data_IF_474466158354
#
_entry.id   IF_474466158354
#
_cell.length_a   1.000
_cell.length_b   1.000
_cell.length_c   1.000
_cell.angle_alpha   90.00
_cell.angle_beta   90.00
_cell.angle_gamma   90.00
#
_symmetry.space_group_name_H-M   'P 1'
#
loop_
_entity.id
_entity.type
_entity.pdbx_description
1 polymer ?
#
# COMPACT_ATOMS: atom_id res chain seq x y z
N UNK A 1 -9.64 -7.94 -25.62
CA UNK A 1 -8.45 -9.00 -25.60
C UNK A 1 -8.15 -9.23 -24.18
N UNK A 2 -7.93 -10.37 -23.95
CA UNK A 2 -7.56 -10.99 -22.76
C UNK A 2 -6.29 -10.94 -22.03
N UNK A 3 -5.41 -10.14 -21.22
CA UNK A 3 -4.79 -9.43 -21.25
C UNK A 3 -3.89 -10.51 -19.98
N UNK A 4 -3.46 -11.71 -20.20
CA UNK A 4 -2.82 -12.45 -19.37
C UNK A 4 -1.06 -12.05 -18.89
N UNK A 5 -0.66 -11.60 -18.18
CA UNK A 5 0.84 -11.35 -18.22
C UNK A 5 1.17 -10.19 -18.65
N UNK A 6 0.49 -9.00 -18.79
CA UNK A 6 1.21 -7.54 -19.25
C UNK A 6 0.56 -6.68 -18.03
N UNK A 7 -0.09 -6.74 -16.66
CA UNK A 7 -0.86 -6.29 -16.47
C UNK A 7 -0.04 -6.81 -14.77
N UNK A 8 0.53 -5.35 -13.99
CA UNK A 8 1.08 -5.72 -12.44
C UNK A 8 -0.33 -6.44 -11.74
N UNK A 9 0.44 -7.77 -10.65
CA UNK A 9 -0.48 -8.51 -10.39
C UNK A 9 0.44 -8.65 -8.89
N UNK A 10 -0.15 -8.36 -7.61
CA UNK A 10 0.40 -8.43 -6.16
C UNK A 10 -0.82 -9.27 -5.27
N UNK A 11 -0.33 -10.46 -4.63
CA UNK A 11 -0.89 -11.23 -3.51
C UNK A 11 -0.47 -10.46 -2.56
N UNK A 12 -1.17 -9.75 -1.43
CA UNK A 12 -0.66 -9.83 -0.23
C UNK A 12 -1.53 -10.63 0.82
N UNK A 13 -0.30 -11.60 1.56
CA UNK A 13 -1.25 -12.49 2.61
C UNK A 13 -1.45 -12.18 3.92
N UNK A 14 -2.38 -12.45 4.70
CA UNK A 14 -2.46 -12.14 6.75
C UNK A 14 -2.67 -13.37 6.78
N UNK A 15 -1.50 -13.75 7.39
CA UNK A 15 -1.44 -14.97 8.54
C UNK A 15 -2.25 -15.17 9.49
N UNK A 16 -3.27 -16.06 9.63
CA UNK A 16 -4.77 -16.33 10.51
C UNK A 16 -6.09 -14.87 10.68
N UNK A 17 -5.77 -14.55 9.40
CA UNK A 17 -7.07 -14.03 9.03
C UNK A 17 -8.04 -14.80 8.30
N UNK A 18 -9.30 -14.62 8.40
CA UNK A 18 -10.39 -14.90 7.50
C UNK A 18 -10.71 -14.20 6.47
N UNK A 19 -11.65 -14.56 6.19
CA UNK A 19 -12.95 -13.46 4.83
C UNK A 19 -12.45 -12.03 5.93
N UNK A 20 -12.83 -10.68 5.38
CA UNK A 20 -12.96 -9.73 5.52
C UNK A 20 -11.75 -8.89 6.57
N UNK A 21 -10.65 -9.40 6.43
CA UNK A 21 -9.45 -8.76 7.37
C UNK A 21 -10.14 -7.90 8.70
N UNK A 22 -10.31 -8.84 10.07
CA UNK A 22 -10.98 -8.60 11.20
C UNK A 22 -10.34 -8.45 12.05
N UNK A 23 -8.58 -8.20 11.87
CA UNK A 23 -7.73 -7.34 12.90
C UNK A 23 -7.81 -6.25 12.38
N UNK A 24 -7.19 -5.27 13.20
CA UNK A 24 -7.24 -3.68 13.07
C UNK A 24 -5.68 -3.48 12.13
N UNK A 25 -4.86 -4.10 12.76
CA UNK A 25 -3.84 -4.01 11.84
C UNK A 25 -3.65 -4.34 10.32
N UNK A 26 -4.23 -5.51 9.78
CA UNK A 26 -4.36 -6.31 8.94
C UNK A 26 -5.25 -5.40 8.05
N UNK A 27 -6.89 -5.16 8.29
CA UNK A 27 -7.43 -3.60 7.57
C UNK A 27 -6.42 -2.17 7.43
N UNK A 28 -6.01 -1.99 8.11
CA UNK A 28 -5.30 -0.80 7.90
C UNK A 28 -3.69 -0.90 7.19
N UNK A 29 -3.36 -2.33 7.41
CA UNK A 29 -2.00 -2.23 5.72
C UNK A 29 -2.59 -2.35 4.54
N UNK A 30 -3.74 -3.43 4.19
CA UNK A 30 -4.85 -2.90 3.44
C UNK A 30 -4.78 -2.06 2.83
N UNK A 31 -5.68 -1.46 3.72
CA UNK A 31 -6.02 0.22 3.11
C UNK A 31 -4.74 0.97 2.36
N UNK A 32 -3.69 1.31 3.49
CA UNK A 32 -2.47 2.02 2.79
C UNK A 32 -1.78 1.16 1.58
N UNK A 33 -1.64 -0.16 1.22
CA UNK A 33 -1.42 -0.74 0.11
C UNK A 33 -2.42 -0.33 -0.79
N UNK A 34 -3.87 -0.40 -0.46
CA UNK A 34 -4.68 -0.36 -1.74
C UNK A 34 -4.59 1.20 -2.13
N UNK A 35 -4.84 2.02 -1.22
CA UNK A 35 -4.55 3.73 -1.50
C UNK A 35 -3.25 3.76 -2.58
N UNK A 36 -2.01 3.31 -2.05
CA UNK A 36 -0.69 3.47 -2.88
C UNK A 36 -0.68 3.08 -3.85
N UNK A 37 -1.50 1.49 -4.42
CA UNK A 37 -1.90 1.24 -5.78
C UNK A 37 -2.40 1.91 -6.72
N UNK A 38 -3.26 2.76 -6.09
CA UNK A 38 -4.26 3.67 -6.70
C UNK A 38 -3.78 4.76 -7.57
N UNK A 39 -2.80 5.47 -6.14
CA UNK A 39 -2.10 6.51 -6.47
C UNK A 39 -1.05 6.45 -7.42
N UNK A 40 -0.08 5.25 -7.43
CA UNK A 40 0.94 5.30 -8.69
C UNK A 40 0.26 4.18 -9.98
N UNK A 41 -0.94 3.61 -10.50
CA UNK A 41 -1.48 3.46 -11.05
C UNK A 41 -2.62 4.53 -11.98
N UNK A 42 -2.79 5.54 -11.18
CA UNK A 42 -4.27 6.10 -11.71
C UNK A 42 -3.97 7.27 -11.60
N UNK A 43 -3.03 7.56 -10.68
CA UNK A 43 -2.60 9.54 -10.07
C UNK A 43 -0.96 9.96 -10.49
N UNK A 44 -0.32 8.71 -10.55
CA UNK A 44 1.31 9.17 -11.36
C UNK A 44 1.05 8.45 -12.51
N UNK A 45 2.43 8.57 -13.11
CA UNK A 45 2.73 7.53 -14.73
C UNK A 45 2.66 6.12 -14.47
N UNK A 46 2.80 5.59 -13.20
CA UNK A 46 2.46 3.83 -13.18
C UNK A 46 4.05 3.45 -13.46
N UNK A 47 3.75 2.27 -14.34
CA UNK A 47 5.04 1.59 -14.39
C UNK A 47 4.80 0.16 -13.49
N UNK A 48 6.46 -0.18 -12.90
CA UNK A 48 6.75 -1.20 -12.15
C UNK A 48 5.95 -1.20 -10.59
N UNK A 49 5.26 -1.93 -10.08
CA UNK A 49 4.54 -2.18 -8.79
C UNK A 49 5.82 -1.42 -7.88
N UNK A 50 4.89 -0.43 -6.96
CA UNK A 50 5.72 -0.10 -5.69
C UNK A 50 6.15 -0.87 -5.28
N UNK A 51 7.47 -0.65 -3.92
CA UNK A 51 8.06 -1.72 -3.22
C UNK A 51 7.21 -2.51 -2.15
N UNK A 52 7.58 -3.59 -2.02
CA UNK A 52 6.17 -4.18 -1.45
C UNK A 52 6.31 -4.10 0.52
N UNK A 53 7.35 -3.62 0.79
CA UNK A 53 7.64 -2.60 2.06
C UNK A 53 6.89 -1.59 2.17
N UNK A 54 6.14 -0.96 3.29
CA UNK A 54 4.92 0.04 3.13
C UNK A 54 5.97 0.56 4.36
N UNK A 55 6.48 1.58 4.83
CA UNK A 55 6.36 2.99 5.52
C UNK A 55 5.36 3.05 6.26
N UNK A 56 5.29 2.93 7.13
CA UNK A 56 3.90 3.57 8.24
C UNK A 56 3.90 4.65 8.84
N UNK A 57 5.17 5.65 8.59
CA UNK A 57 5.22 6.72 9.64
C UNK A 57 5.45 6.44 10.67
N UNK A 58 5.94 5.57 11.56
CA UNK A 58 6.32 5.33 12.70
C UNK A 58 7.49 5.31 13.11
N UNK A 59 7.46 6.13 14.17
CA UNK A 59 9.40 6.17 14.46
C UNK A 59 9.35 5.24 15.69
N UNK A 60 9.79 4.20 15.58
CA UNK A 60 10.22 3.25 16.64
C UNK A 60 10.79 3.91 17.70
N UNK A 61 11.48 4.71 17.78
CA UNK A 61 12.75 5.75 18.57
C UNK A 61 11.63 6.15 19.55
N UNK A 62 9.99 6.82 19.10
CA UNK A 62 8.81 7.28 19.80
C UNK A 62 9.23 8.88 19.40
N UNK A 63 9.74 9.62 18.62
CA UNK A 63 9.81 10.72 18.13
C UNK A 63 8.75 10.74 17.06
N UNK A 64 7.50 11.11 17.27
CA UNK A 64 6.41 11.29 15.98
C UNK A 64 6.95 12.33 15.51
N UNK A 65 7.58 11.97 13.85
CA UNK A 65 7.89 12.92 12.67
C UNK A 65 6.67 12.99 12.41
N UNK A 66 6.35 14.80 12.27
CA UNK A 66 4.78 14.96 11.24
C UNK A 66 5.22 14.30 10.01
N UNK A 67 4.17 14.14 9.22
CA UNK A 67 4.56 13.12 7.88
C UNK A 67 4.17 13.90 6.79
N UNK A 68 6.05 14.06 6.27
CA UNK A 68 5.96 14.87 5.44
C UNK A 68 4.64 15.47 4.71
N UNK A 69 4.03 15.99 4.83
CA UNK A 69 3.02 16.75 3.57
C UNK A 69 3.65 16.86 2.32
N UNK A 70 2.97 16.03 1.54
CA UNK A 70 3.21 16.09 0.15
C UNK A 70 2.50 17.20 -0.49
N UNK A 71 3.35 18.34 -0.27
CA UNK A 71 3.32 19.83 -0.90
C UNK A 71 3.70 19.70 -2.27
N UNK A 72 3.46 19.30 -3.20
CA UNK A 72 3.59 19.80 -4.23
C UNK A 72 1.79 20.32 -5.20
N UNK A 73 2.18 21.81 -5.24
CA UNK A 73 1.54 22.20 -6.28
C UNK A 73 -0.02 22.31 -6.71
#
# INVERSE_FOLDING_TARGET
LKVLGKVPVRLVWYPGEGHGNRRTAARYDYNLRMMRWFNHYLKSPGGDPPPFELQYGFDLDGKDKPGEEDDKG
#
